data_IF_965695379274
#
_entry.id   IF_965695379274
#
_cell.length_a   1.000
_cell.length_b   1.000
_cell.length_c   1.000
_cell.angle_alpha   90.00
_cell.angle_beta   90.00
_cell.angle_gamma   90.00
#
_symmetry.space_group_name_H-M   'P 1'
#
loop_
_entity.id
_entity.type
_entity.pdbx_description
1 polymer ?
#
# COMPACT_ATOMS: atom_id res chain seq x y z
N UNK A 1 11.73 -19.36 -17.08
CA UNK A 1 12.52 -18.68 -16.47
C UNK A 1 12.33 -19.06 -15.48
N UNK A 2 13.17 -18.79 -14.08
CA UNK A 2 13.53 -19.61 -13.27
C UNK A 2 12.57 -18.69 -11.99
N UNK A 3 12.28 -19.76 -10.81
CA UNK A 3 11.45 -19.34 -10.34
C UNK A 3 12.06 -18.20 -9.10
N UNK A 4 11.07 -17.29 -8.87
CA UNK A 4 11.68 -16.18 -7.93
C UNK A 4 12.63 -16.80 -6.34
N UNK A 5 13.72 -16.23 -6.99
CA UNK A 5 14.91 -17.16 -5.35
C UNK A 5 14.59 -16.95 -4.63
N UNK A 6 15.42 -17.33 -3.15
CA UNK A 6 15.11 -17.22 -2.02
C UNK A 6 14.81 -16.31 -1.63
N UNK A 7 13.49 -16.35 -0.80
CA UNK A 7 13.35 -14.48 0.22
C UNK A 7 14.36 -13.96 0.54
N UNK A 8 14.82 -12.80 0.39
CA UNK A 8 15.56 -11.78 1.04
C UNK A 8 15.56 -11.95 2.35
N UNK A 9 16.72 -11.80 3.27
CA UNK A 9 16.05 -12.05 4.75
C UNK A 9 15.18 -10.71 5.18
N UNK A 10 15.73 -10.10 4.89
CA UNK A 10 14.34 -8.70 5.09
C UNK A 10 13.11 -7.78 4.68
N UNK A 11 13.20 -9.05 3.74
CA UNK A 11 11.19 -9.56 3.67
C UNK A 11 10.93 -10.20 4.49
N UNK A 12 9.28 -10.17 5.08
CA UNK A 12 8.66 -10.81 5.49
C UNK A 12 7.84 -12.04 4.89
N UNK A 13 7.30 -13.13 5.26
CA UNK A 13 6.13 -14.29 4.78
C UNK A 13 5.20 -13.02 4.71
N UNK A 14 4.15 -13.50 4.12
CA UNK A 14 2.83 -13.11 4.43
C UNK A 14 2.11 -13.76 5.49
N UNK A 15 1.71 -13.57 6.58
CA UNK A 15 1.22 -14.17 8.00
C UNK A 15 0.36 -15.18 7.37
N UNK A 16 0.05 -16.10 7.68
CA UNK A 16 -0.88 -17.34 7.86
C UNK A 16 -1.68 -17.30 9.06
N UNK A 17 -1.92 -16.47 9.70
CA UNK A 17 -3.04 -16.36 10.86
C UNK A 17 -3.02 -14.91 10.82
N UNK A 18 -4.03 -13.97 10.88
CA UNK A 18 -4.37 -12.84 11.17
C UNK A 18 -5.39 -12.19 11.97
N UNK A 19 -5.90 -11.76 12.85
CA UNK A 19 -6.92 -11.14 14.15
C UNK A 19 -7.41 -11.03 12.73
N UNK A 20 -8.97 -10.44 13.19
CA UNK A 20 -10.12 -9.70 12.48
C UNK A 20 -9.48 -8.11 12.45
N UNK A 21 -9.92 -7.39 11.00
CA UNK A 21 -9.32 -6.44 10.31
C UNK A 21 -9.58 -5.25 11.82
N UNK A 22 -10.57 -5.11 12.68
CA UNK A 22 -11.26 -4.28 13.95
C UNK A 22 -9.81 -4.33 15.11
N UNK A 23 -9.45 -5.77 15.43
CA UNK A 23 -8.53 -5.70 15.95
C UNK A 23 -6.84 -5.53 15.79
N UNK A 24 -6.84 -5.70 14.39
CA UNK A 24 -5.22 -5.36 13.91
C UNK A 24 -5.17 -4.09 13.65
N UNK A 25 -6.04 -3.40 13.29
CA UNK A 25 -6.50 -1.73 13.45
C UNK A 25 -5.96 -0.84 14.84
N UNK A 26 -7.12 -1.60 15.85
CA UNK A 26 -6.77 -1.20 17.27
C UNK A 26 -5.42 -1.26 17.84
N UNK A 27 -4.84 -2.46 17.39
CA UNK A 27 -3.28 -2.75 17.79
C UNK A 27 -2.71 -1.63 17.24
N UNK A 28 -2.94 -1.39 15.94
CA UNK A 28 -2.27 -0.24 15.02
C UNK A 28 -2.72 1.20 15.82
N UNK A 29 -3.32 1.28 15.86
CA UNK A 29 -4.43 2.56 17.05
C UNK A 29 -3.18 2.94 18.26
N UNK A 30 -3.18 1.85 19.20
CA UNK A 30 -2.36 1.51 20.13
C UNK A 30 -0.72 2.44 20.08
N UNK A 31 -0.37 0.90 19.12
CA UNK A 31 1.30 1.54 18.76
C UNK A 31 1.60 2.94 18.24
N UNK A 32 0.43 3.69 17.98
CA UNK A 32 1.11 5.16 17.00
C UNK A 32 0.17 6.58 17.93
N UNK A 33 -0.51 6.10 18.59
CA UNK A 33 -1.40 7.09 19.60
C UNK A 33 -0.49 8.24 20.49
N UNK A 34 0.67 7.51 20.70
CA UNK A 34 1.41 8.24 21.46
C UNK A 34 2.82 9.31 21.03
N UNK A 35 2.54 9.22 19.46
CA UNK A 35 3.84 10.17 18.60
C UNK A 35 2.98 11.92 18.85
N UNK A 36 3.92 12.46 18.75
CA UNK A 36 3.65 13.66 19.06
C UNK A 36 2.59 14.50 18.31
N UNK A 37 1.78 15.40 18.58
CA UNK A 37 0.90 15.99 18.00
C UNK A 37 1.89 17.22 17.34
N UNK A 38 1.43 17.64 15.89
CA UNK A 38 2.30 19.11 15.40
C UNK A 38 2.19 20.00 16.86
N UNK A 39 3.26 20.65 16.75
CA UNK A 39 3.16 21.79 17.34
C UNK A 39 2.98 23.25 16.34
N UNK A 40 3.26 23.06 15.36
CA UNK A 40 3.31 24.37 14.27
C UNK A 40 2.92 23.51 13.07
N UNK A 41 1.97 24.17 11.99
CA UNK A 41 2.20 23.96 10.66
C UNK A 41 2.66 25.29 9.91
N UNK A 42 3.60 24.61 8.87
CA UNK A 42 3.51 25.75 7.72
C UNK A 42 2.63 26.47 7.41
N UNK A 43 2.95 28.43 7.47
CA UNK A 43 1.83 29.03 7.03
C UNK A 43 1.81 29.32 6.08
N UNK A 44 2.59 28.73 4.89
CA UNK A 44 2.27 28.63 3.46
C UNK A 44 1.37 27.88 2.81
N UNK A 45 1.26 26.66 3.63
CA UNK A 45 0.46 25.43 3.29
C UNK A 45 -0.92 25.81 3.95
N UNK A 46 -0.70 26.23 5.44
CA UNK A 46 -1.71 26.37 6.61
C UNK A 46 -2.03 28.02 6.73
N UNK A 47 -2.27 28.57 5.98
CA UNK A 47 -2.17 30.09 6.55
C UNK A 47 -3.31 30.62 7.17
N UNK A 48 -4.52 30.01 7.91
CA UNK A 48 -5.28 30.54 8.37
C UNK A 48 -5.59 29.34 9.61
N UNK A 49 -6.17 29.90 10.55
CA UNK A 49 -6.70 29.12 11.72
C UNK A 49 -7.84 28.01 11.06
N UNK A 50 -8.30 28.34 9.98
CA UNK A 50 -9.41 27.58 9.36
C UNK A 50 -8.94 26.20 8.90
N UNK A 51 -8.35 26.55 8.68
CA UNK A 51 -7.13 24.74 7.72
C UNK A 51 -6.39 24.11 8.84
N UNK A 52 -5.46 25.12 9.80
CA UNK A 52 -4.71 24.61 11.02
C UNK A 52 -5.42 24.15 12.28
N UNK A 53 -6.57 24.97 12.64
CA UNK A 53 -7.10 24.10 13.96
C UNK A 53 -7.95 22.98 13.85
N UNK A 54 -8.58 22.33 12.86
CA UNK A 54 -9.12 21.24 13.01
C UNK A 54 -8.16 20.58 12.85
N UNK A 55 -6.77 20.02 12.28
CA UNK A 55 -5.56 19.51 12.38
C UNK A 55 -5.47 19.26 13.82
N UNK A 56 -5.13 19.79 14.23
CA UNK A 56 -4.48 20.02 16.38
C UNK A 56 -5.65 20.01 17.09
N UNK A 57 -7.38 19.80 16.46
CA UNK A 57 -8.19 18.85 16.75
C UNK A 57 -8.27 17.56 16.83
N UNK A 58 -7.85 17.26 15.49
CA UNK A 58 -7.77 16.24 15.07
C UNK A 58 -6.74 14.89 16.08
N UNK A 59 -5.49 16.18 16.31
CA UNK A 59 -4.40 15.27 16.48
C UNK A 59 -4.85 14.95 18.20
N UNK A 60 -5.50 16.04 18.91
CA UNK A 60 -6.17 15.23 20.12
C UNK A 60 -7.04 14.05 20.38
N UNK A 61 -7.64 14.12 19.11
CA UNK A 61 -8.86 12.64 19.23
C UNK A 61 -7.82 11.39 18.36
N UNK A 62 -6.65 11.38 17.64
CA UNK A 62 -5.94 10.45 17.47
C UNK A 62 -5.28 10.16 18.73
N UNK A 63 -4.58 10.86 19.40
CA UNK A 63 -3.63 10.35 20.60
C UNK A 63 -4.43 9.84 21.63
N UNK A 64 -5.77 10.05 21.71
CA UNK A 64 -7.24 9.55 22.67
C UNK A 64 -7.23 8.36 22.31
N UNK A 65 -7.32 7.40 20.82
CA UNK A 65 -7.26 6.41 20.04
C UNK A 65 -8.44 6.99 19.55
N UNK A 66 -8.90 7.71 19.23
CA UNK A 66 -9.97 8.24 18.82
C UNK A 66 -10.17 8.35 16.97
N UNK A 67 -10.82 7.93 16.60
CA UNK A 67 -10.58 8.27 14.70
C UNK A 67 -11.14 9.54 14.40
N UNK A 68 -10.69 10.77 13.96
CA UNK A 68 -10.80 11.76 13.75
C UNK A 68 -11.82 11.50 12.29
N UNK A 69 -12.45 12.75 12.23
CA UNK A 69 -13.40 12.69 10.57
C UNK A 69 -12.03 12.97 9.62
N UNK A 70 -12.56 12.74 8.73
CA UNK A 70 -10.92 12.56 7.22
C UNK A 70 -10.69 13.93 7.30
N UNK A 71 -11.88 14.92 6.77
CA UNK A 71 -12.08 16.72 6.60
C UNK A 71 -10.93 17.36 7.65
N UNK A 72 -10.79 16.80 8.84
CA UNK A 72 -10.28 16.93 9.86
C UNK A 72 -8.96 17.05 9.82
N UNK A 73 -8.34 16.10 9.11
CA UNK A 73 -6.60 15.52 8.82
C UNK A 73 -6.22 15.48 7.43
N UNK A 74 -6.79 14.97 6.63
CA UNK A 74 -6.97 14.74 4.51
C UNK A 74 -5.57 15.23 4.28
N UNK A 75 -5.59 16.73 4.86
CA UNK A 75 -4.80 17.89 4.04
C UNK A 75 -3.19 17.36 4.48
N UNK A 76 -3.22 16.27 5.68
CA UNK A 76 -1.46 16.14 6.04
C UNK A 76 -1.10 15.26 4.70
N UNK A 77 -1.83 14.68 4.38
CA UNK A 77 -1.07 13.59 3.08
C UNK A 77 -0.73 13.95 1.77
N UNK A 78 -1.25 15.36 1.63
CA UNK A 78 -0.89 16.55 0.53
C UNK A 78 -0.25 17.63 0.42
N UNK A 79 0.70 17.22 1.72
CA UNK A 79 1.82 18.40 2.41
C UNK A 79 2.94 18.08 2.15
N UNK A 80 4.32 18.37 2.12
CA UNK A 80 5.44 17.68 2.30
C UNK A 80 5.58 17.83 3.78
N UNK A 81 6.34 16.57 4.34
CA UNK A 81 6.37 16.42 5.68
C UNK A 81 6.59 17.15 6.92
N UNK A 82 7.24 18.07 6.25
CA UNK A 82 7.95 19.10 7.39
C UNK A 82 6.54 20.28 7.48
N UNK A 83 5.71 20.26 6.40
CA UNK A 83 4.59 20.99 6.48
C UNK A 83 3.68 20.97 7.57
N UNK A 84 3.61 19.67 8.26
CA UNK A 84 2.47 19.10 8.55
C UNK A 84 3.40 18.65 9.63
N UNK A 85 4.37 19.29 10.10
CA UNK A 85 5.21 19.09 12.14
C UNK A 85 5.50 17.53 12.31
N UNK A 86 6.17 17.05 10.71
CA UNK A 86 7.22 16.17 10.37
C UNK A 86 6.78 14.48 10.50
N UNK A 87 8.08 13.95 10.49
CA UNK A 87 7.32 12.04 11.14
C UNK A 87 6.16 11.60 11.84
N UNK A 88 6.60 12.58 13.03
CA UNK A 88 6.03 12.36 14.19
C UNK A 88 4.40 12.28 14.10
N UNK A 89 4.33 13.50 13.23
CA UNK A 89 2.84 13.95 12.71
C UNK A 89 1.98 12.47 11.98
N UNK A 90 2.91 12.37 10.81
CA UNK A 90 2.40 11.32 9.94
C UNK A 90 2.03 10.19 10.56
N UNK A 91 3.30 9.50 11.46
CA UNK A 91 2.74 8.11 12.38
C UNK A 91 1.56 8.74 12.99
N UNK A 92 1.31 9.45 13.96
CA UNK A 92 -0.02 9.58 14.49
C UNK A 92 -1.12 9.60 13.88
N UNK A 93 -0.90 9.68 12.84
CA UNK A 93 -2.23 9.68 11.54
C UNK A 93 -3.00 8.62 10.76
N UNK A 94 -1.28 8.01 10.81
CA UNK A 94 -0.92 6.65 9.89
C UNK A 94 -2.46 5.82 9.67
N UNK A 95 -2.49 5.28 11.20
CA UNK A 95 -3.90 4.04 11.23
C UNK A 95 -5.00 4.62 10.88
N UNK A 96 -5.25 5.88 11.26
CA UNK A 96 -6.51 6.41 10.51
C UNK A 96 -6.55 7.03 8.98
N UNK A 97 -5.53 7.50 8.22
CA UNK A 97 -5.59 7.28 7.15
C UNK A 97 -5.40 6.05 6.65
N UNK A 98 -5.27 5.41 6.70
CA UNK A 98 -5.11 3.62 6.34
C UNK A 98 -6.86 3.27 6.97
N UNK A 99 -7.23 4.02 7.67
CA UNK A 99 -8.76 3.34 8.29
C UNK A 99 -9.21 4.10 7.42
N UNK A 100 -9.46 5.28 6.71
CA UNK A 100 -10.24 6.33 5.89
C UNK A 100 -10.39 6.34 4.82
N UNK A 101 -9.15 6.07 4.14
CA UNK A 101 -8.61 6.62 2.78
C UNK A 101 -8.13 5.86 1.95
N UNK A 102 -7.87 4.09 3.03
CA UNK A 102 -6.69 3.84 1.82
C UNK A 102 -7.52 3.06 0.77
N UNK A 103 -8.81 2.69 0.73
CA UNK A 103 -9.87 2.57 -0.17
C UNK A 103 -11.04 3.08 -1.22
N UNK A 104 -10.60 4.63 -1.58
CA UNK A 104 -11.03 4.58 -2.61
C UNK A 104 -12.04 6.16 -2.34
N UNK A 105 -12.64 5.66 -0.80
CA UNK A 105 -13.60 6.27 -0.66
C UNK A 105 -13.58 7.30 0.04
N UNK A 106 -13.36 8.60 -0.58
CA UNK A 106 -13.24 10.06 -0.27
C UNK A 106 -14.81 10.29 0.79
N UNK A 107 -14.92 11.04 1.69
CA UNK A 107 -16.42 11.64 2.23
C UNK A 107 -16.82 12.37 1.74
N UNK A 108 -18.16 12.35 1.34
CA UNK A 108 -19.08 13.58 0.42
C UNK A 108 -18.43 14.94 0.47
N UNK A 109 -18.25 15.61 -0.63
CA UNK A 109 -17.63 16.52 -0.71
C UNK A 109 -15.89 17.18 -0.66
N UNK A 110 -15.28 16.16 -0.41
CA UNK A 110 -13.93 16.16 -0.52
C UNK A 110 -13.21 16.23 -2.39
N UNK A 111 -12.85 16.68 -2.55
CA UNK A 111 -12.24 16.60 -4.32
C UNK A 111 -11.70 15.35 -4.19
N UNK A 112 -11.00 14.96 -5.91
CA UNK A 112 -10.74 13.71 -6.11
C UNK A 112 -9.03 13.46 -5.59
N UNK A 113 -9.20 12.80 -4.01
CA UNK A 113 -8.10 12.43 -3.60
C UNK A 113 -7.45 11.14 -4.46
N UNK A 114 -6.38 11.25 -4.62
CA UNK A 114 -5.86 9.62 -5.18
C UNK A 114 -5.37 8.88 -4.16
N UNK A 115 -5.49 7.94 -4.01
CA UNK A 115 -5.80 6.48 -2.77
C UNK A 115 -3.68 6.68 -2.50
N UNK A 116 -3.32 6.96 -3.70
CA UNK A 116 -1.39 6.88 -3.33
C UNK A 116 -0.99 7.51 -1.95
N UNK A 117 -1.43 8.91 -1.55
CA UNK A 117 -1.18 9.67 -1.03
C UNK A 117 -0.57 9.04 0.42
N UNK A 118 -1.83 8.69 1.39
CA UNK A 118 -1.44 8.21 2.44
C UNK A 118 0.06 7.06 2.22
N UNK A 119 0.25 6.15 1.42
CA UNK A 119 1.30 5.39 1.21
C UNK A 119 2.45 6.15 1.02
N UNK A 120 2.16 7.44 -0.10
CA UNK A 120 3.43 7.71 -0.22
C UNK A 120 4.04 8.80 0.25
N UNK A 121 2.98 9.45 1.31
CA UNK A 121 3.35 10.67 2.25
C UNK A 121 4.14 9.37 3.85
N UNK A 122 3.90 8.75 4.10
CA UNK A 122 4.45 8.19 4.91
C UNK A 122 5.73 6.80 4.63
N UNK A 123 5.81 6.63 3.21
CA UNK A 123 7.06 6.53 2.70
C UNK A 123 7.90 7.89 2.53
N UNK A 124 7.66 9.19 2.28
CA UNK A 124 8.27 10.33 2.33
C UNK A 124 8.94 10.93 3.52
N UNK A 125 8.09 10.26 4.62
CA UNK A 125 8.17 10.73 5.89
C UNK A 125 9.28 9.45 6.64
N UNK A 126 9.48 8.29 6.04
CA UNK A 126 11.07 7.45 5.70
C UNK A 126 10.56 6.26 6.73
N UNK A 127 8.85 5.95 6.43
CA UNK A 127 8.39 5.02 6.72
C UNK A 127 9.28 3.33 7.03
N UNK A 128 10.06 2.67 5.82
CA UNK A 128 10.66 1.61 6.14
C UNK A 128 11.77 1.57 6.89
N UNK A 129 12.61 3.14 7.41
CA UNK A 129 13.12 3.03 8.61
C UNK A 129 13.17 3.15 9.81
N UNK A 130 11.84 3.45 9.86
CA UNK A 130 11.15 3.50 11.38
C UNK A 130 11.19 1.85 12.17
N UNK A 131 11.28 2.24 13.58
CA UNK A 131 11.20 1.28 14.24
C UNK A 131 10.27 0.14 13.86
N UNK A 132 10.89 -1.55 14.13
CA UNK A 132 10.05 -2.40 13.67
C UNK A 132 8.95 -2.68 14.22
N UNK A 133 8.65 -2.02 15.54
CA UNK A 133 7.76 -2.55 16.13
C UNK A 133 6.62 -1.35 16.13
N UNK A 134 6.86 -0.76 15.25
CA UNK A 134 5.63 0.54 14.61
C UNK A 134 5.35 -0.33 13.23
N UNK A 135 6.20 -1.25 12.53
CA UNK A 135 5.47 -1.66 11.05
C UNK A 135 5.15 -3.01 11.63
N UNK A 136 5.02 -3.60 12.50
CA UNK A 136 4.56 -4.98 12.27
C UNK A 136 3.17 -5.31 12.98
N UNK A 137 2.86 -4.42 13.40
CA UNK A 137 1.01 -4.05 13.81
C UNK A 137 0.98 -3.66 12.53
N UNK A 138 1.13 -2.76 11.66
CA UNK A 138 0.50 -2.29 9.83
C UNK A 138 0.40 -3.65 9.07
N UNK A 139 1.53 -4.12 9.36
CA UNK A 139 1.76 -5.84 8.50
C UNK A 139 0.87 -6.51 8.89
N UNK A 140 0.56 -6.91 9.89
CA UNK A 140 -0.66 -7.51 9.94
C UNK A 140 -1.84 -7.21 9.60
N UNK A 141 -2.20 -5.99 9.74
CA UNK A 141 -3.09 -5.62 9.30
C UNK A 141 -3.28 -5.60 7.75
N UNK A 142 -2.43 -5.24 7.01
CA UNK A 142 -2.05 -5.41 5.29
C UNK A 142 -2.45 -6.56 5.49
N UNK A 143 -1.98 -7.31 5.46
CA UNK A 143 -2.38 -9.04 5.68
C UNK A 143 -3.40 -9.43 5.87
N UNK A 144 -4.44 -8.92 6.67
CA UNK A 144 -5.85 -8.90 7.27
C UNK A 144 -6.72 -8.71 5.91
N UNK A 145 -6.17 -7.25 5.24
CA UNK A 145 -6.93 -6.68 4.81
C UNK A 145 -6.89 -7.19 3.08
N UNK A 146 -5.92 -7.87 3.03
CA UNK A 146 -5.26 -8.86 1.84
C UNK A 146 -5.93 -10.24 1.74
N UNK A 147 -6.01 -10.82 2.98
CA UNK A 147 -6.88 -11.82 3.05
C UNK A 147 -8.27 -11.47 2.62
N UNK A 148 -9.11 -10.68 3.28
CA UNK A 148 -10.42 -10.29 4.18
C UNK A 148 -10.66 -10.07 2.52
N UNK A 149 -9.83 -9.10 1.24
CA UNK A 149 -10.79 -8.28 0.31
C UNK A 149 -10.51 -9.56 -1.06
N UNK A 150 -9.08 -10.50 -0.49
CA UNK A 150 -9.00 -11.24 -2.13
C UNK A 150 -9.86 -12.47 -1.92
N UNK A 151 -10.59 -13.22 -0.90
CA UNK A 151 -11.34 -14.12 -0.04
C UNK A 151 -12.68 -13.80 -0.79
N UNK A 152 -12.58 -13.14 -0.50
CA UNK A 152 -15.01 -11.95 0.19
C UNK A 152 -14.74 -11.27 -0.74
N UNK A 153 -14.05 -10.02 -1.34
CA UNK A 153 -14.01 -8.98 -2.00
C UNK A 153 -14.87 -7.66 -0.80
N UNK A 154 -14.22 -8.32 0.40
CA UNK A 154 -14.79 -7.43 1.48
C UNK A 154 -13.64 -7.28 2.54
N UNK A 155 -13.26 -6.24 3.22
CA UNK A 155 -12.00 -5.92 3.89
C UNK A 155 -12.80 -5.95 5.14
N UNK A 156 -14.11 -5.89 5.63
CA UNK A 156 -14.38 -6.19 7.10
C UNK A 156 -14.36 -4.93 8.00
N UNK A 157 -14.24 -3.75 7.83
CA UNK A 157 -14.73 -2.60 8.92
C UNK A 157 -15.74 -1.51 8.76
N UNK A 158 -16.66 -1.91 9.84
CA UNK A 158 -17.68 -1.02 9.89
C UNK A 158 -17.24 0.55 9.68
N UNK A 159 -18.10 1.23 8.81
CA UNK A 159 -17.99 2.55 8.82
C UNK A 159 -17.11 2.95 7.87
N UNK A 160 -16.12 1.91 7.16
CA UNK A 160 -15.82 1.92 5.73
C UNK A 160 -16.69 2.39 4.64
N UNK A 161 -16.32 3.67 3.68
CA UNK A 161 -17.41 3.69 2.88
C UNK A 161 -17.26 2.69 1.88
N UNK A 162 -18.76 2.03 1.81
CA UNK A 162 -18.61 0.70 0.33
C UNK A 162 -18.29 1.52 -0.66
N UNK A 163 -17.11 1.60 -1.56
CA UNK A 163 -17.68 1.54 -2.88
C UNK A 163 -19.03 0.68 -3.35
N UNK A 164 -20.10 1.58 -3.75
CA UNK A 164 -21.31 1.02 -4.60
C UNK A 164 -20.73 0.66 -5.56
N UNK A 165 -20.52 -1.00 -5.94
CA UNK A 165 -19.79 -1.81 -6.87
C UNK A 165 -20.46 -0.89 -8.42
N UNK A 166 -19.64 -0.35 -9.08
CA UNK A 166 -19.01 0.26 -10.05
C UNK A 166 -19.27 -1.29 -10.89
N UNK A 167 -20.22 -1.53 -11.82
CA UNK A 167 -20.26 -3.19 -12.18
C UNK A 167 -18.90 -2.84 -12.73
N UNK A 168 -18.40 -3.54 -12.78
CA UNK A 168 -16.60 -3.85 -13.52
C UNK A 168 -14.92 -3.50 -13.05
N UNK A 169 -15.10 -2.89 -11.69
CA UNK A 169 -14.45 -2.48 -11.20
C UNK A 169 -13.69 -3.08 -10.29
N UNK A 170 -13.72 -4.41 -10.13
CA UNK A 170 -13.06 -5.55 -8.86
C UNK A 170 -11.57 -5.41 -8.62
N UNK A 171 -10.56 -4.75 -8.90
CA UNK A 171 -9.40 -4.64 -8.55
C UNK A 171 -9.53 -3.42 -7.69
N UNK A 172 -10.74 -2.25 -8.18
CA UNK A 172 -10.63 -1.08 -7.09
C UNK A 172 -9.76 -0.91 -6.17
N UNK A 173 -9.80 -1.21 -4.70
CA UNK A 173 -9.34 -0.90 -3.25
C UNK A 173 -8.03 -2.29 -3.46
N UNK A 174 -7.84 -3.38 -4.21
CA UNK A 174 -6.72 -4.41 -3.95
C UNK A 174 -5.47 -3.85 -4.45
N UNK A 175 -5.26 -2.62 -5.39
CA UNK A 175 -4.25 -2.28 -5.68
C UNK A 175 -3.69 -1.60 -4.72
N UNK A 176 -4.01 -1.01 -4.08
CA UNK A 176 -4.24 -0.15 -2.57
C UNK A 176 -3.56 -0.86 -1.48
N UNK A 177 -4.52 -2.33 -0.86
CA UNK A 177 -4.34 -2.56 -0.21
C UNK A 177 -2.48 -3.76 -1.08
N UNK A 178 -2.34 -4.05 -2.00
CA UNK A 178 -1.63 -4.74 -2.44
C UNK A 178 0.11 -3.69 -2.30
N UNK A 179 -0.09 -2.16 -2.79
CA UNK A 179 0.74 -1.39 -2.45
C UNK A 179 0.74 -1.18 -1.08
N UNK A 180 -0.04 -1.59 -0.31
CA UNK A 180 0.63 -1.37 1.60
C UNK A 180 1.17 -2.30 2.19
N UNK A 181 0.43 -4.04 1.80
CA UNK A 181 1.39 -5.27 1.74
C UNK A 181 3.10 -4.82 1.23
N UNK A 182 3.47 -4.26 0.22
CA UNK A 182 4.43 -4.28 -0.51
C UNK A 182 5.52 -3.06 0.59
N UNK A 183 4.54 -2.18 0.88
CA UNK A 183 5.07 -1.05 1.57
C UNK A 183 5.55 -1.80 3.01
N UNK A 184 4.87 -2.56 3.60
CA UNK A 184 5.08 -3.35 4.69
C UNK A 184 6.06 -4.19 4.81
N UNK A 185 7.08 -4.45 3.77
CA UNK A 185 7.89 -5.55 3.24
C UNK A 185 6.88 -6.81 3.02
N UNK A 186 5.89 -7.01 3.08
CA UNK A 186 5.37 -8.69 2.85
C UNK A 186 6.14 -8.80 1.54
N UNK A 187 6.62 -10.07 1.73
CA UNK A 187 7.29 -10.70 0.28
C UNK A 187 6.16 -10.51 -0.97
N UNK A 188 6.85 -9.85 -2.26
CA UNK A 188 5.38 -9.79 -3.40
C UNK A 188 5.12 -11.20 -3.93
N UNK A 189 6.44 -12.48 -3.91
CA UNK A 189 5.91 -13.16 -4.55
C UNK A 189 5.38 -14.56 -4.01
N UNK A 190 5.19 -13.70 -2.56
CA UNK A 190 4.38 -15.10 -1.95
C UNK A 190 2.67 -14.20 -1.88
N UNK A 191 2.95 -13.04 -2.24
CA UNK A 191 1.67 -12.56 -2.53
C UNK A 191 1.01 -12.70 -3.65
N UNK A 192 1.93 -12.97 -4.46
CA UNK A 192 1.02 -13.31 -5.81
C UNK A 192 1.15 -14.99 -6.51
N UNK A 193 2.04 -15.60 -5.60
CA UNK A 193 1.60 -17.00 -5.56
C UNK A 193 0.47 -17.30 -5.00
N UNK A 194 -0.06 -16.53 -3.76
CA UNK A 194 -1.24 -16.74 -2.74
C UNK A 194 -2.68 -16.83 -3.96
N UNK A 195 -2.57 -15.24 -4.77
CA UNK A 195 -3.53 -14.62 -5.56
C UNK A 195 -3.60 -15.93 -6.90
N UNK A 196 -2.70 -16.18 -6.99
CA UNK A 196 -2.96 -17.16 -8.16
C UNK A 196 -3.03 -18.33 -7.74
N UNK A 197 -3.48 -19.01 -6.90
CA UNK A 197 -3.66 -20.11 -5.85
C UNK A 197 -5.16 -19.94 -5.61
N UNK A 198 -6.30 -18.29 -5.17
CA UNK A 198 -7.20 -17.97 -4.51
C UNK A 198 -8.40 -18.46 -5.34
N UNK A 199 -7.78 -18.16 -6.61
CA UNK A 199 -8.80 -18.70 -7.83
C UNK A 199 -10.05 -17.94 -7.83
N UNK A 200 -10.10 -16.15 -6.93
CA UNK A 200 -11.47 -15.51 -6.95
C UNK A 200 -11.34 -14.49 -8.17
N UNK A 201 -12.84 -13.97 -8.28
CA UNK A 201 -12.58 -12.42 -9.40
C UNK A 201 -11.53 -11.50 -9.29
N UNK A 202 -11.75 -11.04 -7.62
CA UNK A 202 -10.68 -10.20 -7.07
C UNK A 202 -9.19 -10.54 -7.31
N UNK A 203 -9.22 -11.59 -7.65
CA UNK A 203 -7.43 -12.23 -6.97
C UNK A 203 -7.31 -12.34 -8.98
N UNK A 204 -8.19 -12.82 -9.45
CA UNK A 204 -8.02 -13.32 -10.82
C UNK A 204 -7.94 -11.73 -11.55
N UNK A 205 -8.46 -10.81 -11.11
CA UNK A 205 -8.56 -9.19 -12.10
C UNK A 205 -7.24 -8.62 -11.26
N UNK A 206 -6.31 -9.18 -10.64
CA UNK A 206 -4.75 -8.25 -10.47
C UNK A 206 -3.98 -9.19 -11.28
N UNK A 207 -4.44 -9.94 -11.90
CA UNK A 207 -3.34 -10.37 -13.37
C UNK A 207 -4.27 -9.97 -14.65
N UNK A 208 -5.20 -9.69 -14.79
CA UNK A 208 -6.02 -8.87 -15.81
C UNK A 208 -4.98 -8.02 -16.73
N UNK A 209 -4.42 -7.16 -16.29
CA UNK A 209 -3.35 -6.37 -16.31
C UNK A 209 -2.04 -6.71 -16.39
N UNK A 210 -1.10 -6.12 -17.22
CA UNK A 210 0.58 -6.23 -16.85
C UNK A 210 1.25 -4.94 -15.74
N UNK A 211 -0.02 -4.68 -14.42
CA UNK A 211 0.16 -3.63 -13.73
C UNK A 211 1.46 -4.06 -12.77
N UNK A 212 1.74 -3.06 -11.87
CA UNK A 212 3.01 -3.33 -10.82
C UNK A 212 2.13 -3.18 -9.48
N UNK A 213 2.01 -4.14 -8.59
CA UNK A 213 1.71 -3.94 -7.13
C UNK A 213 2.87 -3.22 -6.23
N UNK A 214 3.81 -3.27 -6.83
CA UNK A 214 5.61 -2.89 -5.50
C UNK A 214 5.53 -0.96 -5.60
N UNK A 215 5.26 -0.72 -4.78
CA UNK A 215 5.47 0.74 -4.94
C UNK A 215 6.72 1.14 -5.75
N UNK A 216 6.57 2.52 -6.70
CA UNK A 216 7.45 2.41 -7.76
C UNK A 216 8.16 4.04 -7.13
N UNK A 217 9.70 3.90 -7.77
CA UNK A 217 10.52 5.03 -7.60
C UNK A 217 10.42 5.97 -8.61
N UNK A 218 10.58 7.44 -8.79
CA UNK A 218 11.58 7.61 -7.76
C UNK A 218 10.37 8.64 -7.12
N UNK A 219 10.66 8.28 -5.56
CA UNK A 219 9.86 9.36 -4.35
C UNK A 219 10.94 9.75 -3.53
N UNK A 220 10.80 11.57 -2.90
CA UNK A 220 11.96 11.43 -2.17
C UNK A 220 11.60 10.96 -0.70
N UNK A 221 12.82 11.36 0.21
CA UNK A 221 12.69 11.05 1.87
C UNK A 221 13.11 12.33 2.29
N UNK A 222 11.82 12.79 3.27
CA UNK A 222 11.98 13.97 4.02
C UNK A 222 12.48 13.61 5.70
N UNK A 223 12.23 12.95 6.24
CA UNK A 223 12.21 12.25 7.94
C UNK A 223 12.22 13.52 8.36
N UNK A 224 12.55 13.63 9.64
CA UNK A 224 12.83 15.35 10.72
C UNK A 224 14.29 15.59 10.93
N UNK A 225 14.54 15.23 9.59
CA UNK A 225 16.11 15.56 9.56
C UNK A 225 16.68 17.29 9.09
N UNK A 226 15.29 17.82 8.56
CA UNK A 226 15.10 18.87 8.17
C UNK A 226 15.62 19.45 6.73
N UNK A 227 16.25 18.89 6.14
CA UNK A 227 16.19 18.42 4.94
C UNK A 227 16.23 17.24 4.26
N UNK A 228 15.91 17.43 2.57
CA UNK A 228 15.24 15.87 2.06
C UNK A 228 17.09 14.60 1.82
N UNK A 229 16.61 13.67 2.70
CA UNK A 229 18.17 13.08 2.58
C UNK A 229 18.04 12.07 1.64
N UNK A 230 19.20 12.53 1.19
CA UNK A 230 19.59 12.17 -0.71
C UNK A 230 20.48 10.86 0.05
N UNK A 231 20.51 9.93 1.30
CA UNK A 231 21.66 9.06 1.81
C UNK A 231 19.83 7.66 1.73
N UNK A 232 19.17 7.87 2.49
CA UNK A 232 17.58 7.34 2.63
C UNK A 232 16.72 7.54 1.43
N UNK A 233 17.03 8.40 0.80
CA UNK A 233 15.96 8.51 -0.72
C UNK A 233 16.94 7.62 -1.59
N UNK A 234 18.36 7.18 -2.07
CA UNK A 234 18.80 6.46 -2.59
C UNK A 234 18.30 5.19 -2.17
N UNK A 235 18.73 4.85 -0.60
CA UNK A 235 18.52 3.64 -0.14
C UNK A 235 16.83 2.95 -0.52
N UNK A 236 15.74 3.95 -0.36
CA UNK A 236 14.27 3.71 -0.37
C UNK A 236 14.00 3.35 -2.15
N UNK A 237 15.08 3.84 -2.76
CA UNK A 237 15.16 4.09 -4.45
C UNK A 237 15.67 2.03 -5.03
N UNK A 238 16.76 1.78 -4.31
CA UNK A 238 17.26 0.21 -4.45
C UNK A 238 15.80 -0.64 -3.54
N UNK A 239 15.68 -0.12 -2.13
CA UNK A 239 14.74 -1.37 -1.80
C UNK A 239 13.08 -1.73 -2.46
N UNK A 240 12.53 0.04 -3.11
CA UNK A 240 11.69 -0.13 -4.03
C UNK A 240 12.18 -1.01 -5.90
N UNK A 241 13.15 -0.63 -6.21
CA UNK A 241 13.84 -1.46 -7.58
C UNK A 241 13.93 -3.11 -6.81
N UNK A 242 14.02 -3.39 -5.61
CA UNK A 242 14.25 -4.88 -5.37
C UNK A 242 12.84 -5.52 -5.49
N UNK A 243 11.84 -4.58 -4.38
CA UNK A 243 10.57 -5.35 -4.80
C UNK A 243 9.99 -5.72 -6.12
N UNK A 244 9.97 -4.39 -6.64
CA UNK A 244 9.48 -4.54 -8.08
C UNK A 244 10.17 -5.80 -8.95
N UNK A 245 11.63 -5.88 -9.07
CA UNK A 245 12.27 -7.15 -9.53
C UNK A 245 11.71 -8.16 -8.73
N UNK A 246 11.74 -8.26 -8.21
CA UNK A 246 10.83 -9.74 -7.10
C UNK A 246 9.59 -10.09 -7.59
N UNK A 247 8.78 -9.16 -7.43
CA UNK A 247 7.19 -9.51 -8.16
C UNK A 247 7.23 -9.63 -9.42
N UNK A 248 8.02 -8.95 -10.25
CA UNK A 248 8.45 -9.34 -11.83
C UNK A 248 9.09 -10.76 -11.58
N UNK A 249 9.75 -11.05 -11.15
CA UNK A 249 10.36 -12.31 -11.50
C UNK A 249 9.22 -13.55 -11.23
N UNK A 250 8.73 -13.10 -9.74
CA UNK A 250 7.28 -14.61 -9.62
C UNK A 250 6.23 -14.05 -10.77
N UNK A 251 5.86 -12.87 -11.12
CA UNK A 251 4.65 -12.90 -11.83
C UNK A 251 4.89 -13.42 -13.38
N UNK A 252 6.27 -13.39 -13.76
CA UNK A 252 6.87 -13.95 -14.92
C UNK A 252 6.75 -15.86 -14.98
N UNK A 253 7.09 -15.94 -13.78
CA UNK A 253 6.76 -17.50 -13.07
C UNK A 253 5.49 -17.79 -13.48
N UNK A 254 4.56 -17.24 -12.61
CA UNK A 254 3.35 -17.33 -12.30
C UNK A 254 2.05 -17.31 -13.62
N UNK A 255 2.04 -16.24 -14.16
CA UNK A 255 1.52 -15.85 -15.10
C UNK A 255 1.74 -16.57 -16.26
N UNK A 256 1.65 -17.59 -16.79
CA UNK A 256 1.35 -17.81 -18.58
C UNK A 256 0.23 -17.98 -19.14
N UNK A 257 0.40 -17.79 -20.61
CA UNK A 257 -0.51 -18.10 -21.44
C UNK A 257 -1.87 -19.45 -21.02
N UNK A 258 -1.06 -20.30 -20.44
CA UNK A 258 -2.12 -21.68 -19.63
C UNK A 258 -2.71 -21.01 -18.60
N UNK A 259 -1.95 -20.17 -17.88
CA UNK A 259 -2.94 -19.64 -16.98
C UNK A 259 -4.01 -19.24 -16.92
N UNK A 260 -3.36 -17.75 -17.93
CA UNK A 260 -4.47 -16.64 -18.34
C UNK A 260 -5.69 -17.37 -19.11
N UNK A 261 -5.85 -18.40 -19.88
CA UNK A 261 -6.39 -19.29 -20.67
C UNK A 261 -7.40 -19.93 -19.46
N UNK A 262 -6.77 -20.33 -18.45
CA UNK A 262 -7.74 -21.12 -17.57
C UNK A 262 -8.75 -20.04 -16.54
N UNK A 263 -7.76 -19.01 -16.56
CA UNK A 263 -8.32 -17.93 -15.52
C UNK A 263 -9.94 -17.22 -16.61
N UNK A 264 -9.64 -17.15 -17.75
CA UNK A 264 -10.95 -17.07 -18.50
C UNK A 264 -11.95 -17.98 -18.42
N UNK A 265 -11.49 -19.41 -18.77
CA UNK A 265 -12.40 -20.06 -18.84
C UNK A 265 -13.54 -20.23 -17.24
N UNK A 266 -12.99 -19.89 -15.94
CA UNK A 266 -12.93 -19.85 -14.95
C UNK A 266 -13.72 -18.57 -14.59
N UNK A 267 -14.30 -17.52 -15.65
CA UNK A 267 -14.92 -16.24 -15.21
C UNK A 267 -15.74 -16.38 -16.73
N UNK A 268 -15.59 -16.55 -17.53
CA UNK A 268 -16.38 -16.63 -18.56
C UNK A 268 -17.93 -16.42 -18.65
N UNK A 269 -18.51 -17.37 -17.30
CA UNK A 269 -20.16 -17.11 -17.01
C UNK A 269 -20.23 -16.05 -16.41
N UNK A 270 -19.49 -15.76 -15.38
CA UNK A 270 -20.09 -15.11 -14.31
C UNK A 270 -19.03 -13.73 -14.47
N UNK A 271 -18.30 -13.33 -14.70
CA UNK A 271 -17.16 -12.25 -14.58
C UNK A 271 -16.87 -11.98 -16.36
N UNK A 272 -17.89 -11.51 -17.45
CA UNK A 272 -17.59 -11.38 -18.62
C UNK A 272 -16.91 -10.48 -19.43
N UNK A 273 -16.55 -9.63 -18.69
CA UNK A 273 -15.87 -8.38 -18.48
C UNK A 273 -14.30 -8.85 -18.08
N UNK A 274 -13.90 -9.55 -17.31
CA UNK A 274 -12.89 -10.00 -16.19
C UNK A 274 -12.18 -10.83 -17.50
N UNK A 275 -13.10 -12.21 -17.84
CA UNK A 275 -12.73 -12.77 -18.90
C UNK A 275 -12.15 -12.23 -20.38
N UNK A 276 -13.35 -11.23 -20.67
CA UNK A 276 -12.24 -10.17 -22.09
C UNK A 276 -10.99 -9.84 -21.87
N UNK A 277 -10.71 -8.92 -20.80
CA UNK A 277 -9.64 -8.89 -19.98
C UNK A 277 -8.54 -9.86 -19.80
N UNK A 278 -8.46 -10.71 -19.21
CA UNK A 278 -7.54 -11.97 -19.15
C UNK A 278 -7.55 -12.72 -20.89
N UNK A 279 -8.72 -12.54 -21.59
CA UNK A 279 -8.07 -13.16 -22.80
C UNK A 279 -7.67 -11.70 -24.15
N UNK A 280 -7.78 -10.75 -23.61
CA UNK A 280 -6.97 -9.46 -23.98
C UNK A 280 -5.33 -9.91 -23.79
N UNK A 281 -5.19 -10.02 -22.26
CA UNK A 281 -3.89 -10.30 -21.56
C UNK A 281 -3.18 -11.59 -22.73
N UNK A 282 -3.63 -12.41 -22.88
CA UNK A 282 -3.42 -13.76 -23.05
C UNK A 282 -2.84 -13.92 -24.68
N UNK A 283 -3.75 -12.95 -25.36
CA UNK A 283 -3.65 -12.47 -27.15
C UNK A 283 -2.48 -11.78 -27.49
N UNK A 284 -2.28 -11.10 -26.46
CA UNK A 284 -0.91 -10.31 -26.16
C UNK A 284 0.07 -10.06 -25.62
N UNK A 285 0.08 -10.88 -25.33
CA UNK A 285 0.86 -11.82 -24.15
C UNK A 285 2.55 -11.33 -24.00
N UNK A 286 3.11 -11.62 -25.06
CA UNK A 286 4.41 -11.32 -24.88
C UNK A 286 4.52 -9.82 -25.15
N UNK A 287 4.04 -8.95 -25.86
CA UNK A 287 3.60 -7.69 -25.71
C UNK A 287 3.79 -7.23 -23.96
N UNK A 288 2.99 -7.85 -23.34
CA UNK A 288 2.42 -6.90 -22.36
C UNK A 288 3.66 -7.95 -21.43
N UNK A 289 3.72 -8.87 -21.32
CA UNK A 289 5.33 -9.32 -20.84
C UNK A 289 6.86 -8.52 -21.01
N UNK A 290 6.77 -8.06 -22.20
CA UNK A 290 8.29 -7.15 -22.50
C UNK A 290 8.49 -6.22 -21.66
N UNK A 291 8.60 -5.41 -20.30
CA UNK A 291 8.66 -4.64 -19.57
C UNK A 291 8.37 -5.66 -18.08
N UNK A 292 8.04 -6.22 -18.29
CA UNK A 292 7.85 -7.04 -16.79
C UNK A 292 8.91 -8.19 -17.17
N UNK A 293 9.54 -9.17 -17.92
CA UNK A 293 10.44 -9.52 -18.21
C UNK A 293 11.87 -9.12 -17.94
N UNK A 294 11.99 -7.51 -18.37
CA UNK A 294 13.02 -6.70 -18.49
C UNK A 294 13.32 -6.00 -16.67
N UNK A 295 12.07 -6.10 -15.88
CA UNK A 295 12.35 -5.55 -14.90
C UNK A 295 12.33 -6.67 -13.68
N UNK A 296 12.18 -7.62 -14.34
CA UNK A 296 12.92 -9.10 -13.37
C UNK A 296 14.26 -9.30 -13.93
N UNK A 297 14.30 -9.05 -14.40
CA UNK A 297 16.40 -9.09 -14.56
C UNK A 297 17.37 -8.16 -13.79
N UNK A 298 16.70 -7.09 -13.05
CA UNK A 298 16.83 -6.19 -12.34
C UNK A 298 18.10 -7.23 -11.03
N UNK A 299 18.70 -6.55 -10.41
CA UNK A 299 19.45 -7.00 -9.33
C UNK A 299 18.27 -7.22 -8.00
N UNK A 300 18.12 -7.85 -7.21
CA UNK A 300 17.48 -8.01 -5.77
C UNK A 300 18.61 -7.48 -4.94
N UNK A 301 18.61 -7.27 -4.16
CA UNK A 301 19.57 -6.53 -2.56
C UNK A 301 18.89 -7.48 -1.83
N UNK A 302 20.18 -8.30 -1.62
CA UNK A 302 20.38 -9.40 -0.62
C UNK A 302 20.43 -9.12 0.95
N UNK A 303 20.71 -7.77 1.08
CA UNK A 303 20.36 -7.70 2.75
C UNK A 303 20.19 -6.19 2.85
N UNK A 304 19.68 -5.30 3.85
CA UNK A 304 19.15 -4.29 4.19
C UNK A 304 19.94 -3.18 4.40
N UNK A 305 20.26 -2.18 3.51
CA UNK A 305 21.01 -1.20 3.80
C UNK A 305 21.53 -0.37 5.09
N UNK A 306 22.73 -0.71 4.88
CA UNK A 306 23.79 0.15 6.18
C UNK A 306 23.56 1.76 6.17
N UNK A 307 22.79 1.89 7.03
CA UNK A 307 22.44 3.54 7.17
C UNK A 307 22.56 3.72 8.88
N UNK A 308 23.77 5.15 8.70
CA UNK A 308 22.89 5.62 10.10
C UNK A 308 21.47 5.01 11.05
N UNK A 309 21.61 4.72 12.37
CA UNK A 309 20.29 4.63 12.88
C UNK A 309 20.18 6.14 13.38
N UNK A 310 18.53 6.91 12.49
CA UNK A 310 18.30 7.99 13.24
C UNK A 310 17.82 7.98 15.04
#
# INVERSE_FOLDING_TARGET
>A
MSAPGPRPDWLCPLPTQTPPARDALATCIEAFRYHDAPDALCPQCFPDETLSAPIFAAARLAQRGTCPRPEQFAQIYFEHPRCVGGEETIKLFLPFGIQTMLTGTVPDGFGHLNYSEVLETALQAGFWFWRPDLIAPLRILAARLFEDWFTSGHYGLDGWPHRAERPGDLTGPGDDILQFCTMCLIDPAELLQTLSDLHTPWADDTFSGAGSISIRAPFYVSMDTGQDDQLYTSASHDIARSLHAREARAFCHLITPDWLSNAFFRRDRDHPRLAKALSEFENHYDVKMIEIRKTAQAPIMSDWPDLPTV
#
